data_IF_573163377642
#
_entry.id   IF_573163377642
#
_cell.length_a   1.000
_cell.length_b   1.000
_cell.length_c   1.000
_cell.angle_alpha   90.00
_cell.angle_beta   90.00
_cell.angle_gamma   90.00
#
_symmetry.space_group_name_H-M   'P 1'
#
loop_
_entity.id
_entity.type
_entity.pdbx_description
1 polymer ?
#
# COMPACT_ATOMS: atom_id res chain seq x y z
N UNK A 1 -32.45 40.97 1.19
CA UNK A 1 -30.77 41.57 1.05
C UNK A 1 -29.97 40.01 0.85
N UNK A 2 -29.90 39.40 -0.32
CA UNK A 2 -29.45 38.38 -0.41
C UNK A 2 -27.76 38.22 -0.41
N UNK A 3 -27.17 38.09 -0.22
CA UNK A 3 -25.35 37.78 -0.59
C UNK A 3 -25.12 36.71 -0.55
N UNK A 4 -25.16 36.24 -1.83
CA UNK A 4 -24.50 34.76 -2.60
C UNK A 4 -22.88 34.77 -2.51
N UNK A 5 -22.48 34.40 -2.00
CA UNK A 5 -21.05 34.12 -2.18
C UNK A 5 -20.57 32.74 -2.84
N UNK A 6 -20.75 32.81 -3.86
CA UNK A 6 -19.46 32.32 -4.60
C UNK A 6 -18.56 32.21 -5.14
N UNK A 7 -17.77 31.01 -3.96
CA UNK A 7 -16.42 31.11 -3.97
C UNK A 7 -16.05 30.07 -5.14
N UNK A 8 -16.01 30.33 -6.29
CA UNK A 8 -15.03 29.63 -7.13
C UNK A 8 -13.91 28.43 -6.98
N UNK A 9 -14.19 27.28 -7.01
CA UNK A 9 -12.89 26.36 -7.11
C UNK A 9 -12.06 26.42 -8.40
N UNK A 10 -11.22 27.07 -8.14
CA UNK A 10 -9.71 26.60 -9.13
C UNK A 10 -10.22 25.16 -9.34
N UNK A 11 -10.52 24.95 -10.74
CA UNK A 11 -9.84 23.79 -10.85
C UNK A 11 -8.52 23.57 -11.44
N UNK A 12 -7.74 22.83 -10.46
CA UNK A 12 -6.19 22.41 -10.70
C UNK A 12 -6.38 21.42 -11.75
N UNK A 13 -5.78 22.01 -13.01
CA UNK A 13 -5.47 21.10 -14.06
C UNK A 13 -4.63 19.92 -13.76
N UNK A 14 -4.86 18.75 -14.34
CA UNK A 14 -4.39 17.48 -13.71
C UNK A 14 -3.34 17.72 -14.77
N UNK A 15 -1.69 17.24 -13.59
CA UNK A 15 -0.33 17.69 -14.22
C UNK A 15 -0.23 16.71 -15.25
N UNK A 16 -0.59 17.13 -16.61
CA UNK A 16 -0.50 16.10 -17.70
C UNK A 16 1.02 16.48 -18.83
N UNK A 17 1.42 18.00 -18.47
CA UNK A 17 2.89 18.29 -19.02
C UNK A 17 3.63 17.43 -18.37
N UNK A 18 4.16 16.03 -19.03
CA UNK A 18 5.88 15.91 -19.24
C UNK A 18 6.20 16.41 -20.09
N UNK A 19 7.09 17.16 -19.79
CA UNK A 19 7.78 17.57 -20.41
C UNK A 19 8.97 16.98 -21.10
N UNK A 20 8.74 16.84 -22.56
CA UNK A 20 9.22 15.81 -23.50
C UNK A 20 10.95 16.51 -23.16
N UNK A 21 11.66 15.34 -22.98
CA UNK A 21 13.47 16.08 -23.24
C UNK A 21 14.26 16.42 -22.27
N UNK A 22 13.66 16.71 -21.20
CA UNK A 22 14.58 16.90 -19.81
C UNK A 22 15.37 15.93 -19.73
N UNK A 23 14.91 14.22 -20.03
CA UNK A 23 15.57 13.02 -19.23
C UNK A 23 17.27 12.88 -20.16
N UNK A 24 17.55 13.36 -21.55
CA UNK A 24 18.38 13.03 -21.98
C UNK A 24 19.95 13.92 -21.53
N UNK A 25 19.68 14.92 -21.00
CA UNK A 25 20.42 16.00 -20.35
C UNK A 25 20.85 15.25 -19.00
N UNK A 26 19.36 15.04 -17.76
CA UNK A 26 19.75 14.90 -16.71
C UNK A 26 20.69 13.37 -16.76
N UNK A 27 20.19 12.62 -17.76
CA UNK A 27 21.17 11.16 -17.47
C UNK A 27 22.83 11.37 -17.44
N UNK A 28 23.54 12.89 -18.20
CA UNK A 28 24.54 12.92 -18.22
C UNK A 28 25.40 13.54 -16.62
N UNK A 29 24.22 13.70 -16.01
CA UNK A 29 24.70 14.24 -14.78
C UNK A 29 25.22 13.38 -13.77
N UNK A 30 26.38 13.24 -13.66
CA UNK A 30 27.23 12.45 -12.36
C UNK A 30 26.16 11.93 -11.55
N UNK A 31 25.61 12.89 -10.46
CA UNK A 31 24.54 12.77 -9.44
C UNK A 31 23.26 11.82 -10.11
N UNK A 32 23.05 12.10 -11.05
CA UNK A 32 21.52 11.66 -11.80
C UNK A 32 22.08 9.96 -11.64
N UNK A 33 23.23 10.21 -12.41
CA UNK A 33 23.78 8.13 -12.38
C UNK A 33 23.44 7.75 -10.95
N UNK A 34 24.18 8.11 -10.14
CA UNK A 34 24.36 8.13 -8.55
C UNK A 34 22.76 7.77 -8.25
N UNK A 35 21.94 8.58 -8.54
CA UNK A 35 20.32 8.32 -8.12
C UNK A 35 19.87 7.23 -8.79
N UNK A 36 20.34 7.09 -10.25
CA UNK A 36 19.51 5.90 -10.86
C UNK A 36 19.85 4.54 -10.04
N UNK A 37 21.23 4.77 -9.87
CA UNK A 37 22.12 3.42 -9.52
C UNK A 37 21.25 2.97 -8.01
N UNK A 38 20.62 4.23 -7.18
CA UNK A 38 19.87 3.82 -6.30
C UNK A 38 18.45 3.34 -5.99
N UNK A 39 18.07 3.92 -7.44
CA UNK A 39 16.76 3.61 -8.01
C UNK A 39 16.59 2.21 -9.00
N UNK A 40 17.60 1.90 -9.25
CA UNK A 40 17.67 0.83 -10.23
C UNK A 40 17.30 -0.66 -8.91
N UNK A 41 17.53 -0.22 -7.84
CA UNK A 41 17.27 -1.07 -6.67
C UNK A 41 15.74 -2.21 -7.11
N UNK A 42 16.07 -3.12 -7.47
CA UNK A 42 15.42 -4.22 -8.64
C UNK A 42 14.12 -4.31 -7.66
N UNK A 43 12.80 -4.50 -7.56
CA UNK A 43 11.92 -5.19 -6.77
C UNK A 43 11.83 -6.28 -6.79
N UNK A 44 11.94 -7.09 -5.92
CA UNK A 44 11.46 -8.33 -6.06
C UNK A 44 10.39 -8.86 -6.60
N UNK A 45 10.61 -10.38 -7.31
CA UNK A 45 9.49 -10.29 -7.96
C UNK A 45 8.29 -11.30 -7.33
N UNK A 46 9.25 -12.55 -6.33
CA UNK A 46 8.58 -13.03 -5.52
C UNK A 46 8.83 -12.95 -3.76
N UNK A 47 7.93 -13.82 -2.95
CA UNK A 47 8.57 -13.56 -1.82
C UNK A 47 9.73 -14.58 -1.26
N UNK A 48 10.08 -15.31 -2.00
CA UNK A 48 11.42 -15.90 -2.38
C UNK A 48 12.64 -15.17 -1.75
N UNK A 49 12.52 -14.13 -2.76
CA UNK A 49 13.50 -13.09 -3.02
C UNK A 49 13.27 -11.97 -2.22
N UNK A 50 12.17 -11.76 -1.72
CA UNK A 50 12.02 -10.24 -0.81
C UNK A 50 12.24 -10.95 0.75
N UNK A 51 11.90 -11.88 1.45
CA UNK A 51 13.02 -12.80 2.16
C UNK A 51 14.24 -12.37 2.36
N UNK A 52 15.03 -12.28 1.88
CA UNK A 52 15.99 -11.99 1.56
C UNK A 52 16.58 -10.48 1.76
N UNK A 53 16.09 -9.48 1.57
CA UNK A 53 15.94 -8.01 1.58
C UNK A 53 16.28 -7.81 2.70
N UNK A 54 16.34 -6.71 3.45
CA UNK A 54 16.64 -6.03 4.91
C UNK A 54 15.74 -5.47 5.07
N UNK A 55 14.80 -5.18 6.33
CA UNK A 55 14.25 -4.60 6.94
C UNK A 55 14.56 -3.42 7.38
N UNK A 56 13.52 -2.03 7.64
CA UNK A 56 12.64 -2.16 6.60
C UNK A 56 12.71 -2.06 5.21
N UNK A 57 11.08 -2.38 5.16
CA UNK A 57 11.31 -2.61 3.69
C UNK A 57 10.58 -1.70 2.72
N UNK A 58 11.71 -0.98 1.63
CA UNK A 58 11.82 0.30 0.84
C UNK A 58 10.58 0.33 0.03
N UNK A 59 10.41 -0.89 -0.29
CA UNK A 59 9.46 -0.82 -1.52
C UNK A 59 8.15 -0.47 -1.45
N UNK A 60 7.37 0.41 -1.38
CA UNK A 60 6.50 1.28 -1.23
C UNK A 60 5.25 0.87 -2.13
N UNK A 61 5.95 1.20 -3.35
CA UNK A 61 4.83 0.05 -4.63
C UNK A 61 4.33 -0.91 -4.65
N UNK A 62 4.70 -1.93 -3.75
CA UNK A 62 4.12 -3.21 -3.19
C UNK A 62 2.84 -3.19 -2.85
N UNK A 63 1.73 -4.05 -3.39
CA UNK A 63 0.46 -3.88 -2.93
C UNK A 63 0.68 -4.33 -1.49
N UNK A 64 1.50 -5.53 -1.21
CA UNK A 64 1.18 -5.42 0.54
C UNK A 64 2.37 -4.76 1.41
N UNK A 65 2.83 -3.64 1.06
CA UNK A 65 3.13 -2.50 2.13
C UNK A 65 2.33 -1.28 2.46
N UNK A 66 2.49 -1.46 4.05
CA UNK A 66 1.45 -0.61 4.98
C UNK A 66 1.60 0.65 5.24
N UNK A 67 2.48 1.40 4.37
CA UNK A 67 2.67 2.78 4.56
C UNK A 67 2.22 3.34 3.49
N UNK A 68 0.80 3.26 2.40
CA UNK A 68 0.15 3.76 1.80
C UNK A 68 -0.33 2.51 1.38
N UNK A 69 -1.33 3.48 0.93
CA UNK A 69 -2.60 2.57 0.04
C UNK A 69 -3.04 3.13 -1.23
N UNK A 70 -3.12 2.27 -2.31
CA UNK A 70 -3.71 2.86 -3.54
C UNK A 70 -5.29 2.38 -3.81
N UNK A 71 -6.28 3.23 -3.91
CA UNK A 71 -7.44 2.92 -4.89
C UNK A 71 -7.36 2.33 -6.41
N UNK A 72 -7.93 1.22 -6.23
CA UNK A 72 -7.24 0.49 -7.40
C UNK A 72 -8.57 1.35 -8.78
N UNK A 73 -9.76 2.32 -8.60
CA UNK A 73 -10.07 2.59 -9.19
C UNK A 73 -10.17 3.54 -9.64
N UNK A 74 -9.98 4.88 -8.48
CA UNK A 74 -9.56 5.93 -8.46
C UNK A 74 -8.36 6.28 -9.16
N UNK A 75 -7.10 5.14 -8.49
CA UNK A 75 -5.67 5.56 -8.19
C UNK A 75 -5.60 6.40 -7.18
N UNK A 76 -5.89 7.02 -6.94
CA UNK A 76 -5.89 8.10 -5.65
C UNK A 76 -4.84 7.16 -4.43
N UNK A 77 -3.54 7.88 -3.65
CA UNK A 77 -2.85 7.65 -2.77
C UNK A 77 -3.40 8.10 -1.60
N UNK A 78 -3.44 7.37 -0.71
CA UNK A 78 -3.40 7.21 0.90
C UNK A 78 -2.22 6.88 1.35
N UNK A 79 -2.14 7.92 2.32
CA UNK A 79 -0.79 7.14 3.16
C UNK A 79 -1.76 7.13 4.67
N UNK A 80 -1.08 5.46 5.23
CA UNK A 80 -1.44 5.08 6.68
C UNK A 80 -1.07 6.10 7.85
N UNK A 81 0.50 6.53 7.54
CA UNK A 81 0.62 7.46 8.69
C UNK A 81 1.04 8.48 8.19
N UNK A 82 0.32 9.26 8.28
CA UNK A 82 1.01 10.89 7.84
C UNK A 82 1.55 11.56 8.70
N UNK A 83 2.66 11.79 8.63
CA UNK A 83 3.35 12.59 9.07
C UNK A 83 4.57 11.16 9.97
N UNK A 84 4.53 10.42 9.87
CA UNK A 84 5.84 9.52 9.85
C UNK A 84 6.61 9.06 8.45
N UNK A 85 8.13 8.37 8.42
CA UNK A 85 8.26 7.90 7.36
C UNK A 85 8.56 6.52 7.06
N UNK A 86 8.90 5.72 6.06
CA UNK A 86 8.94 4.18 5.89
C UNK A 86 9.89 3.25 7.15
N UNK A 87 11.14 4.41 6.95
CA UNK A 87 11.49 3.58 8.30
C UNK A 87 11.85 3.41 9.88
N UNK A 88 10.73 4.47 10.32
CA UNK A 88 9.98 4.85 11.48
C UNK A 88 8.85 3.65 11.89
N UNK A 89 8.05 2.99 10.92
CA UNK A 89 7.30 2.15 11.05
C UNK A 89 8.07 0.70 11.94
N UNK A 90 7.41 0.09 12.69
CA UNK A 90 7.66 -1.00 13.09
C UNK A 90 7.39 -2.18 12.46
N UNK A 91 6.72 -2.39 11.35
CA UNK A 91 5.92 -3.07 10.40
C UNK A 91 6.06 -2.62 9.38
N UNK A 92 6.15 -3.11 8.23
CA UNK A 92 6.28 -2.34 6.86
C UNK A 92 5.51 -3.36 5.71
N UNK A 93 5.57 -4.33 6.26
CA UNK A 93 4.81 -5.27 4.74
C UNK A 93 3.94 -6.15 6.23
N UNK A 94 2.72 -6.72 5.16
CA UNK A 94 1.40 -7.37 5.85
C UNK A 94 1.79 -8.99 5.47
N UNK A 95 2.76 -9.50 4.59
CA UNK A 95 3.13 -10.75 4.62
C UNK A 95 4.20 -11.10 5.79
N UNK A 96 4.65 -9.82 6.06
CA UNK A 96 5.91 -10.38 7.34
C UNK A 96 4.98 -10.71 8.68
N UNK A 97 3.80 -9.75 8.88
CA UNK A 97 3.14 -9.47 9.80
C UNK A 97 2.33 -10.85 9.66
N UNK A 98 2.01 -11.42 8.64
CA UNK A 98 1.31 -12.28 8.58
C UNK A 98 2.25 -14.09 9.14
N UNK A 99 3.43 -14.21 9.04
CA UNK A 99 4.30 -14.97 9.09
C UNK A 99 4.82 -15.25 10.50
N UNK A 100 4.65 -14.20 11.12
CA UNK A 100 4.69 -14.46 12.93
C UNK A 100 3.68 -14.65 12.70
N UNK A 101 2.24 -14.99 12.50
CA UNK A 101 1.41 -16.03 13.45
C UNK A 101 0.21 -15.13 13.23
N UNK A 102 -0.64 -15.43 14.03
CA UNK A 102 -1.82 -14.33 14.78
C UNK A 102 -1.47 -13.34 15.88
N UNK A 103 -2.30 -12.44 15.45
CA UNK A 103 -2.32 -11.24 15.83
C UNK A 103 -3.43 -10.70 16.07
N UNK A 104 -4.00 -9.59 17.15
CA UNK A 104 -5.15 -9.47 17.62
C UNK A 104 -5.68 -8.22 16.85
N UNK A 105 -6.97 -8.35 16.51
CA UNK A 105 -7.72 -7.11 15.82
C UNK A 105 -7.23 -5.52 16.33
N UNK A 106 -7.02 -5.51 17.86
CA UNK A 106 -6.15 -3.91 18.14
C UNK A 106 -4.50 -4.10 17.41
N UNK A 107 -4.00 -4.89 17.03
CA UNK A 107 -2.37 -5.30 16.68
C UNK A 107 -2.60 -4.57 15.46
N UNK A 108 -3.43 -5.61 14.81
CA UNK A 108 -3.34 -5.17 12.98
C UNK A 108 -4.18 -3.59 13.22
N UNK A 109 -5.15 -3.54 13.77
CA UNK A 109 -5.62 -1.64 14.39
C UNK A 109 -4.53 -1.01 14.21
N UNK A 110 -3.28 -1.25 15.01
CA UNK A 110 -2.25 -0.47 15.02
C UNK A 110 -1.06 -0.11 13.86
N UNK A 111 -1.14 -1.59 13.62
CA UNK A 111 -0.47 -1.69 11.94
C UNK A 111 -0.64 -1.10 10.95
N UNK A 112 -1.85 -0.88 10.91
CA UNK A 112 -2.82 -0.51 9.55
C UNK A 112 -3.17 0.88 10.10
N UNK A 113 -2.92 1.68 10.93
CA UNK A 113 -3.63 3.04 11.45
C UNK A 113 -5.19 3.03 11.57
N UNK A 114 -5.92 1.93 11.56
CA UNK A 114 -7.39 1.79 11.94
C UNK A 114 -8.05 1.24 13.25
N UNK A 115 -9.34 1.64 13.75
CA UNK A 115 -10.26 1.62 14.39
C UNK A 115 -9.78 -0.32 14.55
N UNK A 116 -10.34 -0.89 16.06
CA UNK A 116 -10.55 -2.31 16.03
C UNK A 116 -11.77 -2.73 15.11
N UNK A 117 -12.66 -1.99 15.12
CA UNK A 117 -14.11 -2.58 14.34
C UNK A 117 -13.68 -1.89 13.30
N UNK A 118 -13.25 -1.22 12.74
CA UNK A 118 -12.66 -1.54 10.96
C UNK A 118 -12.03 -2.59 10.31
N UNK A 119 -10.69 -3.12 11.49
CA UNK A 119 -10.70 -4.46 11.23
C UNK A 119 -11.31 -5.40 10.99
N UNK A 120 -12.22 -5.45 12.23
CA UNK A 120 -13.60 -6.80 12.32
C UNK A 120 -13.99 -6.40 10.74
N UNK A 121 -14.72 -5.32 10.47
CA UNK A 121 -15.56 -4.99 9.64
C UNK A 121 -14.67 -5.75 8.37
N UNK A 122 -13.52 -5.64 8.09
CA UNK A 122 -12.83 -6.02 6.64
C UNK A 122 -12.58 -7.54 6.77
N UNK A 123 -12.31 -7.89 8.37
CA UNK A 123 -11.70 -9.76 8.38
C UNK A 123 -13.35 -10.34 7.83
N UNK A 124 -14.38 -10.01 8.08
CA UNK A 124 -15.57 -10.03 8.12
C UNK A 124 -16.24 -10.46 6.47
N UNK A 125 -15.82 -9.39 5.91
CA UNK A 125 -15.42 -8.83 3.96
C UNK A 125 -14.54 -10.14 3.68
N UNK A 126 -13.03 -10.02 4.52
CA UNK A 126 -12.19 -11.35 3.34
C UNK A 126 -12.99 -12.31 3.62
N UNK A 127 -13.42 -12.79 5.00
CA UNK A 127 -14.14 -14.19 5.46
C UNK A 127 -14.96 -14.61 4.35
N UNK A 128 -16.44 -13.77 4.04
CA UNK A 128 -16.95 -14.04 2.88
C UNK A 128 -16.82 -14.30 1.93
N UNK A 129 -15.58 -12.91 1.06
CA UNK A 129 -15.20 -13.17 -0.13
C UNK A 129 -14.30 -14.84 -0.66
N UNK A 130 -14.06 -15.56 0.93
CA UNK A 130 -12.96 -16.54 0.60
C UNK A 130 -13.99 -17.36 0.58
N UNK A 131 -15.25 -17.61 1.37
CA UNK A 131 -16.48 -18.70 1.25
C UNK A 131 -17.12 -18.63 -0.12
N UNK A 132 -16.93 -17.32 -1.00
CA UNK A 132 -17.24 -17.75 -1.83
C UNK A 132 -16.99 -18.32 -3.05
N UNK A 133 -15.35 -17.45 -3.32
CA UNK A 133 -14.03 -18.11 -3.70
C UNK A 133 -14.05 -19.37 -3.78
N UNK A 134 -14.14 -20.14 -2.24
CA UNK A 134 -13.60 -21.08 -2.28
C UNK A 134 -14.51 -21.93 -3.07
N UNK A 135 -15.95 -22.23 -2.93
CA UNK A 135 -16.92 -22.93 -4.07
C UNK A 135 -15.84 -23.06 -5.00
N UNK A 136 -15.91 -21.74 -5.97
CA UNK A 136 -15.58 -21.26 -7.16
C UNK A 136 -14.19 -21.83 -7.78
N UNK A 137 -13.17 -22.93 -6.74
CA UNK A 137 -11.99 -22.94 -6.85
C UNK A 137 -11.60 -24.31 -6.16
N UNK A 138 -12.68 -25.00 -6.21
CA UNK A 138 -12.90 -25.93 -5.27
C UNK A 138 -12.00 -26.57 -4.18
N UNK A 139 -11.98 -25.37 -3.49
CA UNK A 139 -10.94 -24.87 -2.35
C UNK A 139 -11.30 -25.94 -0.83
N UNK A 140 -11.07 -27.24 -0.71
CA UNK A 140 -11.47 -28.13 -0.17
C UNK A 140 -10.82 -28.28 1.18
N UNK A 141 -11.52 -27.81 2.70
CA UNK A 141 -10.93 -27.67 4.24
C UNK A 141 -10.10 -26.27 3.81
N UNK A 142 -10.76 -25.04 3.78
CA UNK A 142 -10.64 -24.15 5.07
C UNK A 142 -11.14 -24.14 6.36
N UNK A 143 -10.54 -24.77 7.27
CA UNK A 143 -10.99 -25.66 8.50
C UNK A 143 -11.65 -24.04 9.41
N UNK A 144 -10.99 -22.84 9.25
CA UNK A 144 -11.37 -21.09 10.31
C UNK A 144 -12.49 -20.69 9.47
N UNK A 145 -13.11 -21.43 7.87
CA UNK A 145 -14.77 -20.83 7.40
C UNK A 145 -15.58 -21.12 8.28
N UNK A 146 -15.59 -22.53 9.00
CA UNK A 146 -16.52 -23.01 9.69
C UNK A 146 -16.55 -22.35 11.12
N UNK A 147 -15.80 -21.26 11.71
CA UNK A 147 -16.53 -20.85 12.94
C UNK A 147 -17.55 -20.22 12.75
N UNK A 148 -18.68 -20.72 13.40
CA UNK A 148 -19.87 -19.57 13.45
C UNK A 148 -19.92 -18.15 14.45
#
# INVERSE_FOLDING_TARGET
MSLKSEKGRKKVKPYTEVVPDQRSELEKDPIYKDLIDITSYQKPKNRSECLKLKRPCLFVSCKYHLFLDVNPDTKSIKFNFPGKEVWELKETCALDVADKGGVTLEEVGAIMNLTRERIRQVEMKALQKLRQNSVKYNIKNLGFLNRK
#
